data_IF_147704491701
#
_entry.id   IF_147704491701
#
_cell.length_a   1.000
_cell.length_b   1.000
_cell.length_c   1.000
_cell.angle_alpha   90.00
_cell.angle_beta   90.00
_cell.angle_gamma   90.00
#
_symmetry.space_group_name_H-M   'P 1'
#
loop_
_entity.id
_entity.type
_entity.pdbx_description
1 polymer ?
#
# COMPACT_ATOMS: atom_id res chain seq x y z
N UNK A 1 25.63 9.58 -0.79
CA UNK A 1 25.31 8.24 -1.31
C UNK A 1 24.45 9.45 -2.88
N UNK A 2 24.40 8.94 -4.22
CA UNK A 2 23.69 9.33 -5.00
C UNK A 2 22.31 8.79 -5.24
N UNK A 3 21.56 10.01 -5.53
CA UNK A 3 20.06 9.73 -5.22
C UNK A 3 19.74 8.65 -6.69
N UNK A 4 20.67 8.59 -7.06
CA UNK A 4 19.73 8.03 -8.51
C UNK A 4 19.83 6.67 -8.57
N UNK A 5 20.72 5.67 -7.71
CA UNK A 5 20.35 4.69 -7.13
C UNK A 5 19.15 4.54 -6.03
N UNK A 6 18.63 5.16 -5.20
CA UNK A 6 17.87 4.79 -4.81
C UNK A 6 16.83 4.76 -5.48
N UNK A 7 16.33 5.39 -6.79
CA UNK A 7 15.13 5.36 -7.71
C UNK A 7 15.52 4.42 -8.17
N UNK A 8 16.43 3.73 -8.29
CA UNK A 8 16.72 2.80 -9.32
C UNK A 8 16.63 1.11 -8.93
N UNK A 9 17.17 1.25 -7.69
CA UNK A 9 16.87 0.24 -6.11
C UNK A 9 15.15 0.16 -6.07
N UNK A 10 14.45 1.25 -5.81
CA UNK A 10 13.03 1.55 -5.82
C UNK A 10 12.32 0.58 -7.21
N UNK A 11 12.69 1.05 -8.19
CA UNK A 11 12.24 0.11 -9.24
C UNK A 11 12.73 -1.27 -9.79
N UNK A 12 13.76 -1.64 -8.94
CA UNK A 12 14.12 -3.15 -9.20
C UNK A 12 13.30 -4.11 -8.27
N UNK A 13 12.50 -3.31 -7.21
CA UNK A 13 11.13 -4.00 -6.37
C UNK A 13 9.88 -4.47 -7.39
N UNK A 14 10.03 -5.68 -7.10
CA UNK A 14 8.90 -6.52 -7.48
C UNK A 14 7.33 -5.22 -7.26
N UNK A 15 7.08 -4.74 -7.79
CA UNK A 15 5.43 -4.16 -7.90
C UNK A 15 4.82 -5.49 -8.38
N UNK A 16 3.37 -5.63 -7.69
CA UNK A 16 2.13 -6.31 -8.20
C UNK A 16 1.20 -5.19 -8.29
N UNK A 17 1.11 -5.54 -9.80
CA UNK A 17 -0.46 -4.85 -9.93
C UNK A 17 -1.77 -4.81 -9.31
N UNK A 18 -2.11 -4.12 -8.83
CA UNK A 18 -3.79 -3.77 -8.06
C UNK A 18 -4.74 -4.66 -9.25
N UNK A 19 -4.55 -5.49 -9.36
CA UNK A 19 -5.17 -6.90 -10.42
C UNK A 19 -6.89 -6.75 -10.10
N UNK A 20 -6.89 -6.19 -8.24
CA UNK A 20 -8.51 -5.96 -7.68
C UNK A 20 -8.42 -4.66 -7.48
N UNK A 21 -9.73 -4.42 -8.06
CA UNK A 21 -10.48 -3.11 -7.97
C UNK A 21 -10.13 -1.39 -8.27
N UNK A 22 -10.96 -0.78 -8.87
CA UNK A 22 -10.99 0.71 -9.72
C UNK A 22 -10.11 1.13 -10.41
N UNK A 23 -10.58 1.09 -11.47
CA UNK A 23 -10.05 2.42 -12.80
C UNK A 23 -9.76 3.66 -12.27
N UNK A 24 -9.94 4.03 -10.67
CA UNK A 24 -9.69 5.56 -10.44
C UNK A 24 -8.11 5.82 -9.55
N UNK A 25 -7.28 4.66 -9.56
CA UNK A 25 -5.65 5.33 -8.99
C UNK A 25 -4.48 4.61 -9.89
N UNK A 26 -3.56 4.70 -10.14
CA UNK A 26 -2.29 4.46 -11.17
C UNK A 26 -1.55 4.45 -9.93
N UNK A 27 -1.97 3.56 -8.84
CA UNK A 27 -1.43 3.51 -7.73
C UNK A 27 -1.09 1.67 -7.61
N UNK A 28 0.60 1.32 -7.78
CA UNK A 28 1.05 0.26 -8.03
C UNK A 28 1.49 -0.18 -5.88
N UNK A 29 1.18 -1.15 -6.08
CA UNK A 29 1.49 -2.11 -4.44
C UNK A 29 2.35 -3.23 -4.61
N UNK A 30 3.73 -2.89 -3.55
CA UNK A 30 4.72 -3.72 -2.99
C UNK A 30 4.09 -5.05 -2.03
N UNK A 31 5.14 -6.02 -1.81
CA UNK A 31 4.27 -6.95 -1.13
C UNK A 31 4.19 -6.99 0.35
N UNK A 32 3.61 -7.20 0.88
CA UNK A 32 2.98 -6.76 2.35
C UNK A 32 4.38 -7.31 3.54
N UNK A 33 5.00 -8.37 2.45
CA UNK A 33 6.45 -8.31 3.44
C UNK A 33 7.55 -7.37 3.74
N UNK A 34 7.12 -6.24 2.32
CA UNK A 34 8.11 -5.10 2.86
C UNK A 34 7.35 -4.17 3.23
N UNK A 35 8.40 -2.89 4.00
CA UNK A 35 8.45 -1.82 4.56
C UNK A 35 9.47 -1.03 3.91
N UNK A 36 9.31 0.42 4.25
CA UNK A 36 10.54 1.53 3.58
C UNK A 36 11.11 1.36 4.57
N UNK A 37 11.39 1.20 5.65
CA UNK A 37 12.74 0.76 5.89
C UNK A 37 13.50 -0.76 6.04
N UNK A 38 12.70 -1.81 5.60
CA UNK A 38 13.00 -2.99 4.94
C UNK A 38 13.95 -2.86 3.50
N UNK A 39 12.96 -1.75 2.38
CA UNK A 39 13.66 -1.18 1.88
C UNK A 39 14.60 -0.77 1.48
N UNK A 40 15.45 0.48 2.77
CA UNK A 40 16.27 0.91 3.17
C UNK A 40 17.49 -0.10 3.45
N UNK A 41 16.92 -1.17 4.12
CA UNK A 41 18.11 -1.99 4.57
C UNK A 41 18.48 -2.90 3.34
N UNK A 42 17.63 -3.58 2.71
CA UNK A 42 18.35 -3.83 1.73
C UNK A 42 18.86 -3.19 0.82
N UNK A 43 18.56 -1.74 0.26
CA UNK A 43 19.74 -0.70 0.26
C UNK A 43 21.17 -0.94 0.84
N UNK A 44 21.00 -0.61 1.80
CA UNK A 44 22.47 -0.52 2.16
C UNK A 44 23.34 -1.73 1.72
N UNK A 45 22.40 -2.63 2.11
CA UNK A 45 23.25 -4.24 1.98
C UNK A 45 23.60 -4.27 0.25
N UNK A 46 22.72 -3.58 -0.22
CA UNK A 46 23.25 -3.74 -2.23
C UNK A 46 24.41 -2.76 -2.00
N UNK A 47 24.26 -1.38 -1.55
CA UNK A 47 25.54 -0.64 -1.55
C UNK A 47 26.33 -1.02 -0.72
N UNK A 48 26.67 -2.08 0.24
CA UNK A 48 27.75 -2.63 0.89
C UNK A 48 28.26 -3.41 -0.18
N UNK A 49 27.42 -3.94 -0.71
CA UNK A 49 27.91 -5.65 -1.49
C UNK A 49 28.46 -4.68 -2.89
N UNK A 50 28.23 -3.69 -3.31
CA UNK A 50 28.79 -2.52 -4.18
C UNK A 50 30.05 -1.65 -3.81
N UNK A 51 30.33 -1.55 -2.60
CA UNK A 51 31.32 -0.81 -1.73
C UNK A 51 30.84 1.11 -2.77
N UNK A 52 29.62 1.23 -2.55
CA UNK A 52 28.88 2.33 -2.49
C UNK A 52 28.50 3.01 -1.35
N UNK A 53 28.87 3.71 -0.99
CA UNK A 53 28.19 4.97 0.84
C UNK A 53 26.73 5.08 0.00
N UNK A 54 25.93 4.87 0.76
CA UNK A 54 24.15 4.83 0.68
C UNK A 54 23.74 6.21 1.22
N UNK A 55 22.66 6.87 0.93
CA UNK A 55 22.30 7.86 0.99
C UNK A 55 21.30 7.71 2.53
N UNK A 56 21.25 8.59 3.30
CA UNK A 56 20.56 8.84 4.68
C UNK A 56 19.41 8.88 4.52
N UNK A 57 18.77 7.85 5.12
CA UNK A 57 17.60 6.49 5.45
C UNK A 57 15.85 8.11 4.76
N UNK A 58 16.69 9.68 6.01
CA UNK A 58 15.73 10.59 5.40
C UNK A 58 15.49 10.95 4.23
N UNK A 59 16.55 10.73 3.31
CA UNK A 59 16.61 11.43 2.03
C UNK A 59 15.69 9.92 0.97
N UNK A 60 16.24 9.05 1.48
CA UNK A 60 15.43 7.67 0.47
C UNK A 60 14.04 7.27 1.06
N UNK A 61 13.09 7.92 2.61
CA UNK A 61 12.28 8.08 2.89
C UNK A 61 11.35 9.01 1.90
N UNK A 62 12.44 10.25 1.46
CA UNK A 62 11.66 11.07 0.84
C UNK A 62 11.69 10.70 -0.28
N UNK A 63 12.59 10.38 -1.31
CA UNK A 63 12.20 10.21 -2.56
C UNK A 63 10.56 8.84 -2.55
N UNK A 64 11.57 8.14 -1.80
CA UNK A 64 9.82 7.26 -1.95
C UNK A 64 8.91 7.84 -1.66
N UNK A 65 8.24 8.85 -0.74
CA UNK A 65 6.70 9.35 -0.65
C UNK A 65 7.25 10.46 -1.64
N UNK A 66 7.57 11.04 -2.14
CA UNK A 66 7.38 11.59 -2.92
C UNK A 66 7.36 11.66 -4.70
N UNK A 67 7.99 10.41 -5.29
CA UNK A 67 8.33 10.54 -6.18
C UNK A 67 7.94 9.29 -6.71
N UNK A 68 7.34 8.68 -5.89
CA UNK A 68 6.63 6.79 -6.05
C UNK A 68 5.21 6.90 -5.59
N UNK A 69 4.01 6.93 -6.65
CA UNK A 69 3.03 6.21 -5.67
C UNK A 69 2.63 5.00 -6.03
N UNK A 70 3.50 4.35 -4.92
CA UNK A 70 3.48 3.12 -4.26
C UNK A 70 2.92 2.50 -3.34
N UNK A 71 2.44 1.65 -2.68
CA UNK A 71 1.63 1.31 -1.44
C UNK A 71 1.89 0.02 -0.94
N UNK A 72 2.20 -0.45 0.15
CA UNK A 72 1.84 -2.07 0.41
C UNK A 72 0.78 -2.59 0.41
N UNK A 73 1.11 -3.96 0.06
CA UNK A 73 -0.38 -4.73 -0.26
C UNK A 73 -0.51 -5.07 1.54
N UNK A 74 -1.71 -4.74 1.84
CA UNK A 74 -2.29 -5.20 3.13
C UNK A 74 -2.32 -6.79 3.18
N UNK A 75 -2.10 -7.75 3.67
CA UNK A 75 -2.39 -8.80 4.34
C UNK A 75 -3.88 -9.55 4.08
N UNK A 76 -4.21 -10.36 3.72
CA UNK A 76 -5.59 -10.89 4.10
C UNK A 76 -6.36 -10.92 5.18
N UNK A 77 -5.52 -11.28 6.49
CA UNK A 77 -5.75 -11.50 7.66
C UNK A 77 -6.18 -10.46 8.59
N UNK A 78 -5.90 -8.70 7.84
CA UNK A 78 -6.71 -7.33 8.06
C UNK A 78 -7.09 -7.15 7.38
N UNK A 79 -7.52 -7.41 6.18
CA UNK A 79 -9.22 -7.20 5.52
C UNK A 79 -10.40 -7.41 6.41
N UNK A 80 -10.87 -6.32 6.31
CA UNK A 80 -12.60 -6.39 7.47
C UNK A 80 -13.71 -7.19 6.13
N UNK A 81 -14.11 -8.01 6.51
CA UNK A 81 -14.66 -9.30 6.65
C UNK A 81 -15.75 -8.98 5.86
N UNK A 82 -16.72 -7.83 6.50
CA UNK A 82 -17.92 -7.31 5.79
C UNK A 82 -17.20 -6.47 3.82
N UNK A 83 -16.20 -5.92 4.05
CA UNK A 83 -15.78 -5.23 2.67
C UNK A 83 -15.18 -6.42 1.79
N UNK A 84 -14.79 -7.34 2.49
CA UNK A 84 -14.25 -8.45 1.42
C UNK A 84 -15.59 -9.27 0.56
N UNK A 85 -16.21 -9.44 1.61
CA UNK A 85 -17.14 -10.24 1.02
C UNK A 85 -18.63 -9.48 -0.04
N UNK A 86 -18.24 -8.07 0.56
CA UNK A 86 -19.13 -7.09 -0.45
C UNK A 86 -18.25 -6.52 -1.65
N UNK A 87 -16.99 -6.49 -1.92
CA UNK A 87 -16.26 -6.86 -3.01
C UNK A 87 -16.50 -8.02 -3.68
N UNK A 88 -16.06 -9.09 -3.38
CA UNK A 88 -16.25 -10.43 -4.21
C UNK A 88 -18.22 -10.65 -4.52
N UNK A 89 -18.98 -10.26 -3.72
CA UNK A 89 -20.21 -10.44 -4.39
C UNK A 89 -19.99 -9.14 -5.43
N UNK A 90 -20.28 -8.21 -5.23
CA UNK A 90 -20.13 -7.05 -6.82
C UNK A 90 -18.98 -7.52 -7.94
N UNK A 91 -18.09 -8.06 -7.63
CA UNK A 91 -17.26 -9.06 -8.86
C UNK A 91 -18.18 -9.72 -9.83
N UNK A 92 -18.82 -10.92 -8.72
CA UNK A 92 -19.48 -12.36 -9.43
C UNK A 92 -20.68 -12.32 -9.76
N UNK A 93 -21.12 -10.71 -9.66
CA UNK A 93 -22.16 -10.80 -10.05
C UNK A 93 -23.53 -10.80 -8.99
N UNK A 94 -23.20 -11.74 -7.80
CA UNK A 94 -24.06 -11.98 -7.13
C UNK A 94 -24.42 -11.10 -5.81
N UNK A 95 -24.55 -9.93 -6.36
CA UNK A 95 -24.43 -8.44 -5.21
C UNK A 95 -26.47 -8.61 -5.14
N UNK A 96 -26.52 -9.05 -3.76
CA UNK A 96 -27.85 -8.77 -3.44
C UNK A 96 -28.06 -7.63 -2.05
N UNK A 97 -29.62 -6.77 -2.47
CA UNK A 97 -29.46 -5.75 -1.93
C UNK A 97 -29.57 -5.40 -0.28
N UNK A 98 -29.61 -6.82 0.44
CA UNK A 98 -29.08 -6.95 1.80
C UNK A 98 -28.17 -6.84 2.36
N UNK A 99 -26.87 -7.52 0.92
CA UNK A 99 -25.57 -7.14 2.05
C UNK A 99 -24.82 -5.56 1.07
N UNK A 100 -25.46 -4.97 0.25
CA UNK A 100 -25.88 -3.71 -0.05
C UNK A 100 -25.94 -2.93 1.27
N UNK A 101 -27.16 -3.05 1.70
CA UNK A 101 -27.63 -2.14 3.15
C UNK A 101 -26.38 -3.06 4.17
N UNK A 102 -25.91 -3.74 4.02
CA UNK A 102 -24.90 -4.01 5.45
C UNK A 102 -23.93 -3.66 5.36
N UNK A 103 -23.05 -3.71 4.25
CA UNK A 103 -21.67 -2.11 3.65
C UNK A 103 -22.07 -0.96 3.58
N UNK A 104 -23.30 -0.77 3.44
CA UNK A 104 -23.37 0.73 3.58
C UNK A 104 -23.60 1.48 4.94
N UNK A 105 -23.83 0.18 5.79
CA UNK A 105 -24.10 0.54 7.44
C UNK A 105 -22.82 0.71 7.91
N UNK A 106 -21.77 -0.79 7.78
CA UNK A 106 -20.47 -0.76 7.63
C UNK A 106 -19.63 0.77 7.61
N UNK A 107 -19.88 1.12 6.08
CA UNK A 107 -19.18 2.40 6.02
C UNK A 107 -19.33 3.31 6.91
N UNK A 108 -20.83 3.88 7.25
CA UNK A 108 -21.33 4.73 8.10
C UNK A 108 -20.82 4.82 9.11
N UNK A 109 -20.64 3.51 10.14
CA UNK A 109 -20.52 3.27 11.45
C UNK A 109 -18.43 3.51 11.18
N UNK A 110 -17.64 2.87 10.35
CA UNK A 110 -16.22 2.94 10.32
C UNK A 110 -15.98 4.65 10.26
N UNK A 111 -17.03 5.36 9.26
CA UNK A 111 -16.64 6.93 9.23
C UNK A 111 -17.22 7.97 10.73
N UNK A 112 -18.27 7.05 11.34
CA UNK A 112 -18.64 7.70 12.35
C UNK A 112 -17.34 8.04 13.48
N UNK A 113 -16.74 6.68 13.59
CA UNK A 113 -15.51 6.65 14.62
C UNK A 113 -14.18 7.17 14.33
N UNK A 114 -14.24 7.48 12.93
CA UNK A 114 -13.04 8.43 12.31
C UNK A 114 -13.29 9.77 12.63
N UNK A 115 -14.34 10.59 13.02
CA UNK A 115 -14.72 12.18 12.77
C UNK A 115 -15.09 12.30 14.52
N UNK A 116 -15.00 11.03 15.24
CA UNK A 116 -14.96 10.74 16.88
C UNK A 116 -13.36 11.22 17.64
N UNK A 117 -12.42 10.87 16.54
CA UNK A 117 -11.04 11.44 16.86
C UNK A 117 -10.88 12.18 16.11
N UNK A 118 -11.23 12.85 15.52
CA UNK A 118 -10.95 14.42 14.61
C UNK A 118 -11.41 15.40 15.63
N UNK A 119 -12.38 15.26 16.31
CA UNK A 119 -12.39 16.29 17.69
C UNK A 119 -12.11 16.27 19.04
N UNK A 120 -10.92 15.96 18.99
CA UNK A 120 -10.02 15.58 20.15
C UNK A 120 -8.87 16.59 19.62
#
# INVERSE_FOLDING_TARGET
GDPSLVRDHIKSLHTVESHYCRVKTNRKYLGAHLSIAKMYDLYVQKCASENITPVRKSLYYKIFTTEFNLGFHCPKSDRCDTCEKFIVARKTETLTETLQKEYDWHIVCKNSMRDVRKKE
#
